data_IF_110544760428
#
_entry.id   IF_110544760428
#
_cell.length_a   1.000
_cell.length_b   1.000
_cell.length_c   1.000
_cell.angle_alpha   90.00
_cell.angle_beta   90.00
_cell.angle_gamma   90.00
#
_symmetry.space_group_name_H-M   'P 1'
#
loop_
_entity.id
_entity.type
_entity.pdbx_description
1 polymer ?
#
# COMPACT_ATOMS: atom_id res chain seq x y z
N UNK A 1 -4.00 6.12 -4.97
CA UNK A 1 -4.59 5.35 -6.02
C UNK A 1 -6.53 4.83 -6.35
N UNK A 2 -6.98 4.51 -6.97
CA UNK A 2 -8.48 4.42 -6.59
C UNK A 2 -8.34 2.14 -7.03
N UNK A 3 -9.43 2.15 -6.54
CA UNK A 3 -9.00 0.47 -6.58
C UNK A 3 -9.57 -0.21 -8.33
N UNK A 4 -9.86 1.03 -9.00
CA UNK A 4 -10.17 0.07 -10.37
C UNK A 4 -8.73 0.22 -10.85
N UNK A 5 -8.08 1.29 -10.44
CA UNK A 5 -6.48 1.46 -10.99
C UNK A 5 -5.99 0.43 -10.82
N UNK A 6 -5.84 -0.43 -9.31
CA UNK A 6 -5.63 -1.24 -8.83
C UNK A 6 -5.71 -2.66 -9.41
N UNK A 7 -6.92 -2.58 -10.18
CA UNK A 7 -7.31 -4.13 -10.53
C UNK A 7 -7.20 -4.07 -12.15
N UNK A 8 -6.68 -3.08 -12.56
CA UNK A 8 -5.79 -2.88 -14.31
C UNK A 8 -4.12 -3.39 -14.02
N UNK A 9 -3.71 -3.02 -13.22
CA UNK A 9 -1.82 -3.79 -12.87
C UNK A 9 -2.13 -5.45 -12.44
N UNK A 10 -1.21 -5.44 -12.96
CA UNK A 10 -0.29 -6.81 -12.78
C UNK A 10 -0.23 -7.24 -11.55
N UNK A 11 -0.40 -8.56 -11.08
CA UNK A 11 -0.19 -9.22 -9.40
C UNK A 11 1.59 -8.48 -8.77
N UNK A 12 2.49 -8.29 -9.88
CA UNK A 12 3.89 -8.23 -9.92
C UNK A 12 3.11 -6.25 -9.40
N UNK A 13 3.08 -5.95 -10.34
CA UNK A 13 3.02 -4.41 -10.10
C UNK A 13 2.56 -4.41 -8.47
N UNK A 14 1.44 -4.90 -8.46
CA UNK A 14 0.41 -4.66 -7.12
C UNK A 14 1.46 -5.03 -5.99
N UNK A 15 2.38 -5.89 -6.00
CA UNK A 15 3.21 -6.29 -5.17
C UNK A 15 4.50 -5.41 -4.76
N UNK A 16 4.79 -4.65 -5.90
CA UNK A 16 5.90 -3.93 -6.07
C UNK A 16 5.52 -2.74 -5.42
N UNK A 17 4.02 -1.90 -5.39
CA UNK A 17 3.17 -1.24 -5.25
C UNK A 17 3.34 -1.73 -3.63
N UNK A 18 2.96 -2.62 -2.83
CA UNK A 18 2.78 -3.40 -1.58
C UNK A 18 4.15 -2.91 -0.73
N UNK A 19 5.03 -3.29 -1.57
CA UNK A 19 6.51 -3.14 -0.57
C UNK A 19 7.38 -1.55 -0.83
N UNK A 20 6.86 -0.47 -1.46
CA UNK A 20 7.43 0.62 -1.74
C UNK A 20 6.42 1.17 -0.42
N UNK A 21 5.43 0.68 -0.48
CA UNK A 21 4.21 1.66 0.30
C UNK A 21 4.54 1.21 2.15
N UNK A 22 5.17 0.16 2.05
CA UNK A 22 5.46 -0.49 3.67
C UNK A 22 6.80 0.26 3.60
N UNK A 23 7.91 0.53 3.10
CA UNK A 23 9.09 1.18 2.98
C UNK A 23 8.99 2.68 3.37
N UNK A 24 7.50 3.15 2.89
CA UNK A 24 7.29 4.11 3.17
C UNK A 24 6.64 4.51 4.80
N UNK A 25 5.62 3.82 5.54
CA UNK A 25 5.46 3.46 6.49
C UNK A 25 6.18 3.23 7.89
N UNK A 26 7.84 2.07 7.09
CA UNK A 26 8.53 2.43 8.31
C UNK A 26 9.12 3.65 8.41
N UNK A 27 9.77 4.11 6.92
CA UNK A 27 10.15 5.77 7.34
C UNK A 27 9.15 6.61 7.84
N UNK A 28 7.89 7.25 7.77
CA UNK A 28 7.05 7.60 8.69
C UNK A 28 7.27 7.25 10.00
N UNK A 29 7.45 6.06 10.37
CA UNK A 29 7.42 5.60 11.70
C UNK A 29 8.52 5.89 12.86
N UNK A 30 9.81 5.93 11.43
CA UNK A 30 10.68 6.57 12.10
C UNK A 30 10.92 7.92 11.82
N UNK A 31 10.28 8.96 11.09
CA UNK A 31 10.15 10.06 11.33
C UNK A 31 9.31 11.17 12.40
N UNK A 32 8.46 9.93 12.89
CA UNK A 32 7.75 10.21 14.12
C UNK A 32 8.21 9.81 15.28
N UNK A 33 9.22 8.78 15.39
CA UNK A 33 9.79 8.60 16.34
C UNK A 33 10.91 9.63 16.68
N UNK A 34 11.42 10.43 15.55
CA UNK A 34 12.43 11.95 16.10
C UNK A 34 11.58 13.03 15.67
N UNK A 35 9.94 12.92 16.25
CA UNK A 35 9.44 13.75 16.24
C UNK A 35 9.04 14.86 14.72
N UNK A 36 9.62 14.50 13.67
CA UNK A 36 9.50 15.07 12.81
C UNK A 36 8.20 14.83 11.60
N UNK A 37 6.89 13.72 12.40
CA UNK A 37 6.42 13.53 11.45
C UNK A 37 5.02 14.28 11.86
N UNK A 38 4.63 14.82 10.44
CA UNK A 38 3.26 15.98 10.61
C UNK A 38 1.95 16.05 10.16
N UNK A 39 2.10 14.48 9.58
CA UNK A 39 0.77 14.22 8.78
C UNK A 39 0.34 13.07 8.77
N UNK A 40 -0.35 12.55 9.61
CA UNK A 40 -0.75 11.04 10.41
C UNK A 40 -1.67 10.74 9.36
N UNK A 41 -2.92 11.19 8.58
CA UNK A 41 -3.58 11.63 7.51
C UNK A 41 -3.37 10.70 6.58
N UNK A 42 -1.54 11.28 5.96
CA UNK A 42 -1.04 10.26 4.95
C UNK A 42 -0.85 8.85 5.10
N UNK A 43 -0.34 8.68 6.26
CA UNK A 43 -0.10 7.60 7.12
C UNK A 43 -1.24 6.52 7.07
N UNK A 44 -2.48 6.62 7.16
CA UNK A 44 -4.02 6.49 7.30
C UNK A 44 -4.09 5.91 6.01
N UNK A 45 -3.71 6.76 5.14
CA UNK A 45 -4.17 6.48 3.72
C UNK A 45 -3.33 5.94 3.10
N UNK A 46 -2.24 5.72 3.04
CA UNK A 46 -1.01 4.66 2.63
C UNK A 46 -1.13 3.26 3.09
N UNK A 47 -1.92 3.29 5.01
CA UNK A 47 -2.57 2.00 5.21
C UNK A 47 -3.82 1.31 4.68
N UNK A 48 -4.62 2.43 4.12
CA UNK A 48 -6.12 1.79 3.55
C UNK A 48 -5.25 0.96 2.19
N UNK A 49 -4.41 1.82 1.33
CA UNK A 49 -4.25 1.52 -0.20
C UNK A 49 -3.44 0.20 -0.36
N UNK A 50 -2.39 -0.32 0.82
CA UNK A 50 -1.89 -1.07 1.29
C UNK A 50 -2.69 -2.69 1.49
N UNK A 51 -3.80 -2.17 1.95
CA UNK A 51 -4.41 -3.25 2.50
C UNK A 51 -5.88 -3.77 0.84
N UNK A 52 -5.87 -2.15 0.43
CA UNK A 52 -6.80 -2.41 -0.93
C UNK A 52 -5.96 -3.14 -1.68
N UNK A 53 -4.39 -3.12 -2.18
CA UNK A 53 -3.66 -3.84 -2.74
C UNK A 53 -3.44 -4.81 -2.51
N UNK A 54 -3.65 -5.65 -1.35
CA UNK A 54 -3.24 -6.91 -1.11
C UNK A 54 -4.76 -7.55 -1.48
N UNK A 55 -5.96 -6.97 -0.90
CA UNK A 55 -7.23 -7.21 -1.48
C UNK A 55 -7.11 -7.97 -2.79
N UNK A 56 -6.73 -6.84 -3.74
CA UNK A 56 -7.29 -7.12 -5.50
C UNK A 56 -5.86 -8.04 -5.59
N UNK A 57 -4.37 -8.67 -4.92
CA UNK A 57 -3.76 -9.53 -5.38
C UNK A 57 -4.51 -10.43 -4.89
N UNK A 58 -5.04 -10.85 -4.11
CA UNK A 58 -5.39 -12.18 -3.55
C UNK A 58 -6.67 -12.42 -4.12
N UNK A 59 -7.59 -11.65 -4.78
CA UNK A 59 -8.52 -11.48 -5.91
C UNK A 59 -8.07 -12.23 -7.54
N UNK A 60 -7.13 -11.69 -7.64
CA UNK A 60 -6.21 -12.27 -8.47
C UNK A 60 -5.73 -13.42 -9.02
N UNK A 61 -5.17 -13.51 -7.32
CA UNK A 61 -4.32 -15.09 -7.61
C UNK A 61 -5.47 -16.05 -7.70
N UNK A 62 -6.81 -16.10 -6.54
CA UNK A 62 -7.57 -17.03 -6.80
C UNK A 62 -8.70 -16.87 -8.28
N UNK A 63 -9.01 -15.79 -8.97
CA UNK A 63 -8.82 -15.97 -9.85
C UNK A 63 -8.44 -16.61 -11.37
N UNK A 64 -6.90 -16.68 -10.94
CA UNK A 64 -6.22 -17.34 -12.05
C UNK A 64 -5.66 -19.01 -11.47
N UNK A 65 -6.35 -19.17 -10.48
CA UNK A 65 -6.28 -20.65 -9.58
C UNK A 65 -6.78 -21.63 -10.57
#
# INVERSE_FOLDING_TARGET
MKLSEMREKTVEELKQFVVDSKKQLLDARIKKSMHKLENTAEISKTKRLVAQAKTVIKEKEVSNA
#
